data_IF_581573410725
#
_entry.id   IF_581573410725
#
_cell.length_a   1.000
_cell.length_b   1.000
_cell.length_c   1.000
_cell.angle_alpha   90.00
_cell.angle_beta   90.00
_cell.angle_gamma   90.00
#
_symmetry.space_group_name_H-M   'P 1'
#
loop_
_entity.id
_entity.type
_entity.pdbx_description
1 polymer ?
#
# COMPACT_ATOMS: atom_id res chain seq x y z
N UNK A 1 -25.55 10.00 9.98
CA UNK A 1 -25.12 9.96 9.45
C UNK A 1 -24.01 8.46 9.75
N UNK A 2 -24.19 7.54 9.12
CA UNK A 2 -23.19 6.53 9.43
C UNK A 2 -22.07 7.12 8.53
N UNK A 3 -20.72 6.80 9.01
CA UNK A 3 -19.62 6.62 8.45
C UNK A 3 -19.26 5.14 7.65
N UNK A 4 -19.50 4.87 6.74
CA UNK A 4 -19.10 3.84 6.15
C UNK A 4 -17.96 3.32 6.38
N UNK A 5 -17.81 2.82 7.44
CA UNK A 5 -16.34 2.17 7.92
C UNK A 5 -15.65 0.95 7.49
N UNK A 6 -15.91 0.90 6.22
CA UNK A 6 -15.16 -0.28 5.23
C UNK A 6 -14.53 0.53 4.24
N UNK A 7 -14.19 1.98 3.93
CA UNK A 7 -13.95 3.02 3.46
C UNK A 7 -12.43 3.15 3.67
N UNK A 8 -12.51 3.86 5.09
CA UNK A 8 -11.39 4.00 5.02
C UNK A 8 -10.03 3.11 5.43
N UNK A 9 -10.62 1.83 5.40
CA UNK A 9 -9.62 0.74 5.53
C UNK A 9 -9.13 0.34 4.00
N UNK A 10 -9.71 0.74 3.24
CA UNK A 10 -9.52 0.54 1.44
C UNK A 10 -8.01 0.68 0.85
N UNK A 11 -7.24 1.60 1.31
CA UNK A 11 -5.94 2.11 1.04
C UNK A 11 -5.18 2.00 2.42
N UNK A 12 -5.52 1.63 3.27
CA UNK A 12 -4.32 1.49 4.85
C UNK A 12 -2.72 0.78 4.70
N UNK A 13 -2.79 -0.02 3.44
CA UNK A 13 -1.64 -0.43 3.18
C UNK A 13 -0.56 0.37 2.21
N UNK A 14 -1.24 1.23 1.02
CA UNK A 14 -0.69 2.10 0.41
C UNK A 14 -0.24 3.77 0.90
N UNK A 15 -0.61 3.85 2.78
CA UNK A 15 -0.80 4.55 3.16
C UNK A 15 0.59 4.51 4.63
N UNK A 16 0.24 2.96 4.72
CA UNK A 16 1.43 2.74 5.38
C UNK A 16 3.25 2.81 4.87
N UNK A 17 3.07 1.98 3.34
CA UNK A 17 3.97 2.11 3.23
C UNK A 17 4.52 3.59 2.34
N UNK A 18 3.70 4.34 2.26
CA UNK A 18 4.23 5.74 2.27
C UNK A 18 4.52 6.54 3.17
N UNK A 19 3.95 6.86 4.26
CA UNK A 19 3.88 7.53 5.43
C UNK A 19 4.45 6.90 6.75
N UNK A 20 4.65 5.34 6.82
CA UNK A 20 5.19 4.98 7.93
C UNK A 20 6.53 4.67 7.14
N UNK A 21 6.76 3.65 6.50
CA UNK A 21 8.03 3.47 6.11
C UNK A 21 8.17 3.36 4.73
N UNK A 22 8.08 5.00 4.10
CA UNK A 22 8.80 5.77 2.72
C UNK A 22 9.08 4.53 1.77
N UNK A 23 8.34 3.24 1.90
CA UNK A 23 8.74 2.25 0.69
C UNK A 23 8.07 3.02 -0.80
N UNK A 24 9.02 3.55 -1.16
CA UNK A 24 8.75 4.16 -2.51
C UNK A 24 9.42 4.10 -3.93
N UNK A 25 10.32 2.72 -3.43
CA UNK A 25 11.44 2.02 -4.51
C UNK A 25 11.55 0.99 -3.97
N UNK A 26 12.35 0.16 -4.87
CA UNK A 26 12.73 -1.33 -4.28
C UNK A 26 13.96 -1.16 -4.18
N UNK A 27 15.04 -0.47 -3.28
CA UNK A 27 16.09 0.37 -2.51
C UNK A 27 15.31 0.23 -1.09
N UNK A 28 14.02 0.97 -0.90
CA UNK A 28 13.51 1.65 0.33
C UNK A 28 12.32 -0.03 0.44
N UNK A 29 12.35 -1.07 -0.19
CA UNK A 29 11.65 -1.97 -0.17
C UNK A 29 11.46 -2.32 1.25
N UNK A 30 10.56 -2.70 1.68
CA UNK A 30 10.43 -3.23 3.32
C UNK A 30 10.13 -4.98 3.48
N UNK A 31 10.31 -5.54 3.95
CA UNK A 31 9.85 -6.65 4.57
C UNK A 31 8.01 -6.63 4.77
N UNK A 32 7.56 -7.56 4.19
CA UNK A 32 5.75 -7.70 4.68
C UNK A 32 5.60 -8.01 6.07
N UNK A 33 6.48 -8.37 6.93
CA UNK A 33 6.67 -8.82 8.37
C UNK A 33 6.97 -7.42 8.91
N UNK A 34 7.03 -6.36 8.59
CA UNK A 34 7.17 -5.21 8.94
C UNK A 34 6.08 -4.00 8.86
N UNK A 35 4.76 -4.82 8.60
CA UNK A 35 3.48 -3.74 8.11
C UNK A 35 2.65 -4.01 9.00
N UNK A 36 2.08 -2.97 9.73
CA UNK A 36 0.94 -2.96 10.68
C UNK A 36 -0.48 -3.09 10.11
N UNK A 37 -0.28 -3.09 8.50
CA UNK A 37 -2.06 -3.55 8.11
C UNK A 37 -1.82 -4.86 7.44
N UNK A 38 -3.48 -5.19 7.41
CA UNK A 38 -3.88 -6.57 6.75
C UNK A 38 -3.61 -6.76 5.65
N UNK A 39 -2.48 -7.87 4.94
CA UNK A 39 -2.41 -8.10 3.94
C UNK A 39 -3.29 -8.87 2.91
N UNK A 40 -4.71 -8.90 3.33
CA UNK A 40 -6.11 -9.37 3.11
C UNK A 40 -6.31 -8.83 1.61
N UNK A 41 -5.88 -7.72 1.33
CA UNK A 41 -6.04 -7.02 0.06
C UNK A 41 -4.61 -6.65 -0.62
N UNK A 42 -3.44 -7.76 -0.45
CA UNK A 42 -2.44 -6.95 -1.04
C UNK A 42 -2.33 -7.75 -2.90
N UNK A 43 -2.99 -8.79 -2.71
CA UNK A 43 -2.99 -9.67 -3.75
C UNK A 43 -3.92 -8.48 -5.14
N UNK A 44 -4.57 -7.46 -4.28
CA UNK A 44 -5.86 -6.88 -5.54
C UNK A 44 -4.91 -5.49 -5.44
N UNK A 45 -3.89 -5.26 -4.52
CA UNK A 45 -2.97 -3.95 -5.05
C UNK A 45 -1.89 -4.09 -5.91
N UNK A 46 -1.32 -5.82 -5.71
CA UNK A 46 -0.42 -6.34 -6.95
C UNK A 46 -1.03 -6.56 -8.15
N UNK A 47 -2.30 -6.67 -8.06
CA UNK A 47 -3.40 -6.81 -9.54
C UNK A 47 -3.26 -5.37 -9.82
N UNK A 48 -3.31 -4.59 -9.49
CA UNK A 48 -3.76 -3.31 -9.83
C UNK A 48 -2.53 -2.02 -10.40
N UNK A 49 -0.88 -3.10 -9.79
CA UNK A 49 0.22 -1.97 -9.86
C UNK A 49 0.39 -1.20 -8.97
N UNK A 50 -0.01 -1.23 -8.09
CA UNK A 50 -0.17 -0.18 -6.67
C UNK A 50 1.25 -0.43 -5.80
N UNK A 51 1.25 -1.95 -5.83
CA UNK A 51 2.26 -2.53 -5.05
C UNK A 51 3.09 -3.64 -5.77
N UNK A 52 4.30 -3.59 -5.78
CA UNK A 52 5.28 -4.32 -5.95
C UNK A 52 5.96 -5.08 -5.10
N UNK A 53 6.03 -6.52 -5.29
CA UNK A 53 7.08 -7.55 -4.30
C UNK A 53 8.20 -7.58 -5.31
N UNK A 54 9.13 -7.83 -4.70
CA UNK A 54 10.53 -8.07 -4.73
C UNK A 54 10.68 -9.96 -4.32
N UNK A 55 11.52 -10.25 -5.18
CA UNK A 55 12.11 -11.73 -5.04
C UNK A 55 11.94 -12.40 -3.33
N UNK A 56 12.67 -11.45 -2.76
CA UNK A 56 13.00 -11.41 -1.44
C UNK A 56 11.58 -11.71 -0.33
N UNK A 57 10.33 -11.14 -0.96
CA UNK A 57 9.17 -10.88 -0.12
C UNK A 57 9.13 -9.65 0.69
N UNK A 58 10.34 -8.44 0.27
CA UNK A 58 9.93 -7.04 -0.04
C UNK A 58 8.82 -6.49 -0.90
N UNK A 59 8.18 -5.04 -0.10
CA UNK A 59 7.64 -4.86 -1.04
C UNK A 59 7.43 -2.91 -0.87
N UNK A 60 6.84 -2.42 -2.16
CA UNK A 60 7.28 -1.41 -1.97
C UNK A 60 6.36 -0.65 -2.70
N UNK A 61 5.53 0.44 -2.85
CA UNK A 61 4.53 1.45 -3.28
C UNK A 61 4.93 1.79 -4.49
N UNK A 62 4.40 1.51 -5.71
CA UNK A 62 4.66 2.38 -6.86
C UNK A 62 3.73 3.74 -7.15
N UNK A 63 4.86 4.02 -8.21
CA UNK A 63 4.39 5.63 -8.54
C UNK A 63 3.02 5.56 -8.97
N UNK A 64 2.27 4.57 -9.73
CA UNK A 64 0.54 4.48 -9.94
C UNK A 64 -0.33 4.11 -8.50
N UNK A 65 0.65 3.51 -7.68
CA UNK A 65 0.09 3.42 -6.20
C UNK A 65 -0.20 4.76 -5.50
N UNK A 66 0.90 5.44 -5.41
CA UNK A 66 1.08 6.69 -4.82
C UNK A 66 0.11 7.86 -5.51
N UNK A 67 -0.31 7.81 -7.11
CA UNK A 67 -0.89 8.52 -7.73
C UNK A 67 -2.51 8.06 -7.07
N UNK A 68 -2.99 6.40 -7.29
CA UNK A 68 -4.30 6.42 -6.71
C UNK A 68 -4.33 6.41 -5.18
N UNK A 69 -3.18 6.56 -4.17
CA UNK A 69 -3.56 6.93 -2.96
C UNK A 69 -4.00 8.51 -2.96
N UNK A 70 -3.22 9.50 -3.95
CA UNK A 70 -3.24 10.79 -3.62
C UNK A 70 -4.79 11.11 -4.48
N UNK A 71 -5.22 10.27 -5.35
CA UNK A 71 -6.60 10.50 -5.93
C UNK A 71 -7.72 10.26 -5.26
N UNK A 72 -7.54 9.50 -4.20
CA UNK A 72 -8.30 9.42 -2.85
C UNK A 72 -8.50 10.58 -2.14
N UNK A 73 -7.47 11.28 -1.80
CA UNK A 73 -8.08 12.25 -1.16
C UNK A 73 -8.29 13.28 -1.47
N UNK A 74 -8.33 13.73 -2.88
CA UNK A 74 -8.96 14.91 -4.05
C UNK A 74 -10.23 15.12 -4.16
#
# INVERSE_FOLDING_TARGET
MRADSRSDSAFLLLEELMFTHHALSEREAISKKSLISDLDQLQFFKDKGYVSELDDGRIYLTPQGMQALLAHFS
#
